data_IF_556728173431
#
_entry.id   IF_556728173431
#
_cell.length_a   1.000
_cell.length_b   1.000
_cell.length_c   1.000
_cell.angle_alpha   90.00
_cell.angle_beta   90.00
_cell.angle_gamma   90.00
#
_symmetry.space_group_name_H-M   'P 1'
#
loop_
_entity.id
_entity.type
_entity.pdbx_description
1 polymer ?
#
# COMPACT_ATOMS: atom_id res chain seq x y z
N UNK A 1 2.66 12.63 -2.40
CA UNK A 1 1.40 12.71 -2.70
C UNK A 1 1.74 11.52 -4.06
N UNK A 2 2.84 12.02 -4.93
CA UNK A 2 2.77 11.25 -6.18
C UNK A 2 2.93 9.59 -6.53
N UNK A 3 2.88 8.88 -5.42
CA UNK A 3 3.10 7.15 -5.05
C UNK A 3 1.71 7.21 -5.00
N UNK A 4 0.67 7.93 -4.23
CA UNK A 4 -0.78 8.15 -3.91
C UNK A 4 -1.07 7.97 -5.24
N UNK A 5 -0.88 8.73 -6.07
CA UNK A 5 -1.93 9.13 -7.58
C UNK A 5 -1.63 7.65 -8.33
N UNK A 6 -0.07 6.87 -8.48
CA UNK A 6 0.11 6.07 -9.37
C UNK A 6 -0.51 4.97 -8.48
N UNK A 7 -0.74 4.63 -7.37
CA UNK A 7 -1.52 3.98 -6.72
C UNK A 7 -3.05 3.53 -6.84
N UNK A 8 -2.90 4.64 -6.58
CA UNK A 8 -4.80 5.01 -7.35
C UNK A 8 -4.83 5.16 -8.80
N UNK A 9 -4.14 5.42 -9.84
CA UNK A 9 -4.09 5.29 -11.37
C UNK A 9 -4.25 3.96 -11.33
N UNK A 10 -3.50 2.92 -10.93
CA UNK A 10 -2.95 1.22 -11.08
C UNK A 10 -4.68 0.67 -10.45
N UNK A 11 -4.60 1.20 -9.23
CA UNK A 11 -5.98 0.90 -8.36
C UNK A 11 -7.47 0.59 -9.79
N UNK A 12 -7.62 2.26 -9.63
CA UNK A 12 -8.59 1.66 -10.77
C UNK A 12 -8.66 0.88 -12.31
N UNK A 13 -7.44 1.69 -12.87
CA UNK A 13 -6.98 0.54 -13.86
C UNK A 13 -7.41 -1.06 -13.50
N UNK A 14 -6.88 -1.11 -12.96
CA UNK A 14 -7.36 -2.89 -12.53
C UNK A 14 -8.46 -3.58 -12.43
N UNK A 15 -9.40 -2.12 -11.68
CA UNK A 15 -10.66 -2.84 -11.06
C UNK A 15 -11.76 -1.99 -11.77
N UNK A 16 -11.89 -0.90 -12.17
CA UNK A 16 -13.06 -0.96 -13.28
C UNK A 16 -12.69 -1.28 -14.79
N UNK A 17 -12.94 -2.65 -15.28
CA UNK A 17 -13.00 -3.05 -15.84
C UNK A 17 -13.82 -3.21 -16.94
N UNK A 18 -13.80 -3.30 -18.41
CA UNK A 18 -14.21 -3.27 -19.12
C UNK A 18 -15.48 -1.86 -19.64
N UNK A 19 -14.76 -0.70 -19.66
CA UNK A 19 -15.25 0.55 -19.38
C UNK A 19 -14.40 1.42 -20.43
N UNK A 20 -13.28 1.04 -20.79
CA UNK A 20 -11.85 1.20 -21.70
C UNK A 20 -11.18 0.28 -22.55
N UNK A 21 -11.15 0.16 -23.59
CA UNK A 21 -10.71 -0.42 -24.37
C UNK A 21 -9.36 -1.25 -23.85
N UNK A 22 -9.03 -2.52 -23.99
CA UNK A 22 -8.00 -3.51 -23.32
C UNK A 22 -6.64 -2.92 -23.51
N UNK A 23 -6.60 -2.74 -25.01
CA UNK A 23 -5.04 -2.53 -25.59
C UNK A 23 -4.35 -1.09 -24.60
N UNK A 24 -4.92 0.34 -24.92
CA UNK A 24 -4.21 1.25 -24.06
C UNK A 24 -4.53 0.93 -23.02
N UNK A 25 -5.54 0.43 -21.73
CA UNK A 25 -5.56 0.28 -20.71
C UNK A 25 -4.25 -0.69 -20.18
N UNK A 26 -3.92 -1.69 -21.07
CA UNK A 26 -2.88 -2.72 -20.67
C UNK A 26 -1.52 -2.18 -20.56
N UNK A 27 -1.00 -0.94 -21.83
CA UNK A 27 -0.25 -0.30 -22.16
C UNK A 27 -0.34 0.53 -20.77
N UNK A 28 -0.95 1.66 -19.90
CA UNK A 28 -1.27 2.18 -18.67
C UNK A 28 -0.88 1.66 -17.78
N UNK A 29 -1.54 0.15 -17.52
CA UNK A 29 -0.88 -0.66 -16.39
C UNK A 29 0.48 -0.68 -16.80
N UNK A 30 1.04 -1.15 -17.77
CA UNK A 30 2.34 -1.26 -17.48
C UNK A 30 2.98 0.15 -16.99
N UNK A 31 3.02 1.03 -17.48
CA UNK A 31 3.57 2.26 -17.53
C UNK A 31 3.47 2.69 -16.10
N UNK A 32 2.42 2.83 -15.46
CA UNK A 32 2.11 3.15 -13.95
C UNK A 32 2.76 2.17 -12.89
N UNK A 33 2.76 0.98 -13.73
CA UNK A 33 3.98 0.22 -12.99
C UNK A 33 5.29 0.40 -12.75
N UNK A 34 5.83 0.74 -13.68
CA UNK A 34 7.06 1.04 -14.01
C UNK A 34 7.65 2.60 -13.35
N UNK A 35 6.64 3.63 -13.54
CA UNK A 35 6.87 4.68 -12.49
C UNK A 35 6.90 4.86 -10.85
N UNK A 36 5.45 3.11 -10.58
CA UNK A 36 5.58 2.91 -9.19
C UNK A 36 7.29 2.19 -8.80
N UNK A 37 7.49 1.80 -9.84
CA UNK A 37 8.96 0.56 -9.28
C UNK A 37 10.27 1.91 -8.82
N UNK A 38 10.32 2.70 -10.62
CA UNK A 38 10.97 3.70 -10.18
C UNK A 38 11.14 4.46 -8.79
N UNK A 39 9.92 4.71 -8.05
CA UNK A 39 9.95 5.12 -6.77
C UNK A 39 10.40 4.62 -5.76
N UNK A 40 10.65 3.06 -5.49
CA UNK A 40 10.34 1.75 -4.36
C UNK A 40 11.68 2.17 -3.55
N UNK A 41 12.64 2.56 -4.27
CA UNK A 41 14.21 2.49 -2.94
C UNK A 41 14.13 3.41 -2.14
N UNK A 42 14.11 4.44 -3.35
CA UNK A 42 13.79 6.39 -2.69
C UNK A 42 13.11 6.24 -1.16
N UNK A 43 11.89 5.83 -1.51
CA UNK A 43 10.06 5.73 -0.94
C UNK A 43 10.44 4.72 0.88
N UNK A 44 11.20 3.73 0.22
CA UNK A 44 11.93 2.80 1.43
C UNK A 44 13.01 3.52 1.94
N UNK A 45 14.02 3.78 1.34
CA UNK A 45 14.90 4.99 2.45
C UNK A 45 14.95 6.17 2.66
N UNK A 46 12.98 6.87 2.55
CA UNK A 46 12.31 7.93 3.37
C UNK A 46 12.10 7.18 4.57
N UNK A 47 11.62 5.91 4.28
CA UNK A 47 10.23 5.40 5.57
C UNK A 47 11.38 5.08 6.51
N UNK A 48 12.30 4.58 6.16
CA UNK A 48 13.27 3.86 7.25
C UNK A 48 14.27 4.95 7.99
N UNK A 49 14.26 6.14 7.06
CA UNK A 49 15.17 7.18 7.65
C UNK A 49 14.28 8.42 8.57
N UNK A 50 12.88 8.05 7.88
CA UNK A 50 12.34 8.61 9.27
C UNK A 50 11.88 7.70 10.65
N UNK A 51 12.04 6.98 10.71
CA UNK A 51 12.42 5.90 11.68
C UNK A 51 13.53 6.29 12.50
N UNK A 52 14.11 6.86 12.09
CA UNK A 52 15.57 6.99 12.93
C UNK A 52 15.48 7.27 14.54
N UNK A 53 14.94 8.05 15.25
CA UNK A 53 14.77 8.40 16.30
C UNK A 53 13.83 7.32 17.15
N UNK A 54 12.92 6.53 16.22
CA UNK A 54 12.26 5.71 16.94
C UNK A 54 13.14 4.36 17.44
N UNK A 55 13.83 4.13 16.28
CA UNK A 55 14.71 3.04 16.49
C UNK A 55 15.66 3.34 17.92
N UNK A 56 16.60 4.68 17.72
CA UNK A 56 16.98 4.84 18.98
C UNK A 56 16.22 4.34 20.54
N UNK A 57 15.31 4.41 20.32
CA UNK A 57 14.45 4.87 21.31
C UNK A 57 14.07 3.37 22.01
N UNK A 58 14.39 2.21 20.95
CA UNK A 58 13.90 0.71 21.35
C UNK A 58 15.37 0.10 21.55
N UNK A 59 16.15 1.01 21.60
CA UNK A 59 17.28 0.34 22.09
C UNK A 59 18.17 1.09 23.37
N UNK A 60 19.29 -0.20 24.26
CA UNK A 60 19.60 0.54 25.50
C UNK A 60 20.40 1.86 24.93
N UNK A 61 21.37 2.76 25.28
CA UNK A 61 21.60 4.01 25.68
C UNK A 61 22.79 3.81 24.89
N UNK A 62 23.71 2.43 25.52
CA UNK A 62 24.87 2.48 24.67
C UNK A 62 24.88 1.37 23.54
N UNK A 63 23.87 1.19 23.24
CA UNK A 63 23.74 0.40 21.62
C UNK A 63 23.34 1.70 20.59
N UNK A 64 22.76 3.04 21.26
CA UNK A 64 22.55 3.95 20.07
C UNK A 64 22.96 4.50 19.14
N UNK A 65 24.33 5.06 19.53
CA UNK A 65 25.58 5.08 18.67
C UNK A 65 25.76 4.01 17.39
N UNK A 66 25.44 3.10 17.93
CA UNK A 66 25.85 1.61 16.67
C UNK A 66 25.25 2.23 15.64
N UNK A 67 23.81 2.50 15.33
CA UNK A 67 23.09 2.54 14.64
C UNK A 67 23.48 4.20 13.66
N UNK A 68 24.64 4.91 14.14
CA UNK A 68 25.13 5.79 13.02
C UNK A 68 25.14 5.62 11.78
N UNK A 69 26.41 4.62 11.67
CA UNK A 69 26.76 4.04 10.04
C UNK A 69 25.60 3.26 9.61
N UNK A 70 24.61 2.54 10.00
CA UNK A 70 23.61 2.10 8.98
C UNK A 70 22.60 3.28 8.23
N UNK A 71 22.61 4.51 9.17
CA UNK A 71 21.70 5.78 8.86
C UNK A 71 22.29 7.09 7.97
N UNK A 72 23.55 6.76 8.49
CA UNK A 72 24.55 7.24 7.43
C UNK A 72 25.03 6.74 5.79
N UNK A 73 24.63 5.27 6.00
CA UNK A 73 24.72 4.69 4.38
C UNK A 73 23.25 4.92 3.85
N UNK A 74 22.28 5.08 4.65
CA UNK A 74 21.11 5.38 4.66
C UNK A 74 20.61 6.42 3.79
N UNK A 75 21.32 7.77 4.31
CA UNK A 75 21.21 9.06 4.39
C UNK A 75 22.14 8.76 2.61
N UNK A 76 23.34 8.34 2.39
CA UNK A 76 24.04 8.51 1.49
C UNK A 76 23.30 8.32 0.13
N UNK A 77 22.67 6.57 0.28
CA UNK A 77 21.84 5.68 -1.10
C UNK A 77 20.80 6.84 -0.59
N UNK A 78 19.97 7.68 -0.31
CA UNK A 78 18.79 8.12 -0.49
C UNK A 78 19.68 9.30 -1.64
N UNK A 79 20.28 9.87 -1.71
CA UNK A 79 20.93 11.31 -1.97
C UNK A 79 21.00 10.35 -3.73
N UNK A 80 21.66 9.05 -3.92
CA UNK A 80 21.83 8.85 -5.36
C UNK A 80 19.88 8.37 -5.42
N UNK A 81 19.39 7.57 -5.18
CA UNK A 81 18.08 7.35 -5.58
C UNK A 81 17.42 8.38 -5.59
N UNK A 82 17.39 9.45 -4.91
CA UNK A 82 16.49 10.93 -5.36
C UNK A 82 17.04 11.78 -6.33
N UNK A 83 18.39 11.45 -6.74
CA UNK A 83 19.04 11.86 -8.31
C UNK A 83 18.67 11.72 -9.67
N UNK A 84 18.73 9.70 -9.30
CA UNK A 84 18.66 9.10 -10.29
C UNK A 84 16.63 8.86 -10.40
N UNK A 85 15.83 9.37 -9.64
CA UNK A 85 14.49 9.85 -9.81
C UNK A 85 14.05 10.83 -10.25
N UNK A 86 14.98 12.16 -10.00
CA UNK A 86 14.68 13.16 -10.04
C UNK A 86 14.82 13.36 -12.14
N UNK A 87 16.27 12.52 -12.59
CA UNK A 87 16.43 12.17 -13.89
C UNK A 87 15.42 11.39 -14.37
N UNK A 88 14.97 10.58 -14.40
CA UNK A 88 13.95 9.53 -14.60
C UNK A 88 12.55 10.60 -14.58
N UNK A 89 12.49 11.42 -13.92
CA UNK A 89 11.22 12.41 -14.01
C UNK A 89 11.37 13.47 -15.15
N UNK A 90 12.38 13.73 -15.11
CA UNK A 90 12.56 14.63 -16.02
C UNK A 90 13.01 14.32 -17.75
N UNK A 91 12.68 12.79 -17.69
CA UNK A 91 13.34 12.49 -19.22
C UNK A 91 12.19 12.00 -20.10
N UNK A 92 11.98 11.99 -21.00
CA UNK A 92 11.28 11.69 -22.03
C UNK A 92 10.34 10.77 -22.01
N UNK A 93 10.60 9.61 -21.46
CA UNK A 93 9.68 8.60 -20.91
C UNK A 93 8.57 8.94 -20.54
N UNK A 94 8.60 9.85 -19.08
CA UNK A 94 7.68 9.96 -18.20
C UNK A 94 7.06 10.86 -18.94
N UNK A 95 7.51 12.05 -19.38
CA UNK A 95 6.81 13.19 -19.97
C UNK A 95 5.80 12.53 -21.05
N UNK A 96 6.23 11.39 -21.98
CA UNK A 96 5.01 10.95 -22.90
C UNK A 96 4.14 10.21 -22.58
N UNK A 97 4.68 9.82 -21.06
CA UNK A 97 3.20 9.15 -20.69
C UNK A 97 2.72 9.96 -19.51
N UNK A 98 2.96 10.77 -19.22
CA UNK A 98 2.27 11.91 -19.00
C UNK A 98 1.23 12.73 -19.92
N UNK A 99 1.72 13.17 -20.81
CA UNK A 99 0.80 13.66 -22.26
C UNK A 99 -0.02 12.71 -22.72
N UNK A 100 0.38 10.77 -23.00
CA UNK A 100 -0.52 10.17 -23.42
C UNK A 100 -1.78 9.77 -22.90
N UNK A 101 -1.42 10.19 -21.68
CA UNK A 101 -2.23 9.59 -20.07
C UNK A 101 -3.42 10.72 -20.21
N UNK A 102 -3.20 12.12 -20.36
CA UNK A 102 -3.68 13.66 -20.44
C UNK A 102 -4.83 13.65 -21.77
N UNK A 103 -3.87 13.01 -22.25
CA UNK A 103 -4.45 13.00 -24.04
C UNK A 103 -5.87 11.37 -24.00
N UNK A 104 -5.38 10.45 -23.47
CA UNK A 104 -6.19 9.50 -23.19
C UNK A 104 -7.53 10.02 -22.70
N UNK A 105 -7.75 11.09 -21.32
CA UNK A 105 -8.59 11.05 -20.66
C UNK A 105 -9.45 12.24 -21.26
N UNK A 106 -8.58 12.68 -21.77
CA UNK A 106 -9.66 14.07 -22.33
C UNK A 106 -9.91 13.84 -23.80
N UNK A 107 -9.57 12.43 -24.00
CA UNK A 107 -10.44 12.06 -25.86
C UNK A 107 -11.77 11.31 -25.68
N UNK A 108 -12.57 11.98 -26.04
CA UNK A 108 -14.48 11.55 -26.47
C UNK A 108 -13.84 9.49 -26.47
N UNK A 109 -14.80 9.02 -25.93
CA UNK A 109 -15.05 7.67 -26.25
C UNK A 109 -15.54 7.31 -27.54
N UNK A 110 -15.08 6.69 -28.61
CA UNK A 110 -14.88 6.31 -29.99
C UNK A 110 -15.83 5.48 -29.97
N UNK A 111 -16.63 5.69 -30.81
CA UNK A 111 -17.88 4.47 -31.38
C UNK A 111 -17.57 2.99 -31.33
N UNK A 112 -17.66 2.31 -30.55
CA UNK A 112 -17.16 0.84 -30.63
C UNK A 112 -16.65 0.44 -28.88
N UNK A 113 -17.17 1.10 -27.96
CA UNK A 113 -17.05 1.26 -27.22
C UNK A 113 -17.29 -0.41 -26.14
N UNK A 114 -16.33 -0.39 -24.90
CA UNK A 114 -16.48 -1.57 -23.90
C UNK A 114 -18.00 -1.73 -23.82
N UNK A 115 -18.49 -3.08 -23.17
CA UNK A 115 -19.45 -3.62 -22.60
C UNK A 115 -19.93 -2.58 -20.93
N UNK A 116 -19.42 -1.58 -20.60
CA UNK A 116 -19.66 -1.32 -19.26
C UNK A 116 -19.34 0.44 -19.79
N UNK A 117 -19.22 0.47 -21.00
CA UNK A 117 -19.04 2.04 -21.49
C UNK A 117 -20.27 3.16 -21.09
N UNK A 118 -21.23 2.46 -21.74
CA UNK A 118 -22.38 3.10 -21.79
C UNK A 118 -23.28 3.06 -20.22
N UNK A 119 -22.91 1.97 -19.60
CA UNK A 119 -23.69 1.38 -18.23
C UNK A 119 -23.79 2.79 -17.42
N UNK A 120 -24.94 2.69 -16.95
CA UNK A 120 -24.94 3.57 -15.28
C UNK A 120 -23.57 2.92 -14.63
N UNK A 121 -23.12 4.44 -13.79
CA UNK A 121 -21.83 4.57 -13.20
C UNK A 121 -21.95 4.02 -11.97
N UNK A 122 -23.42 4.34 -11.54
CA UNK A 122 -24.03 3.52 -10.26
C UNK A 122 -24.03 2.27 -10.19
N UNK A 123 -24.33 1.47 -11.03
CA UNK A 123 -24.45 -0.11 -10.88
C UNK A 123 -23.54 -0.42 -11.19
N UNK A 124 -22.37 -0.04 -12.12
CA UNK A 124 -21.02 -0.58 -12.39
C UNK A 124 -20.27 -0.23 -10.87
N UNK A 125 -20.36 1.09 -10.12
CA UNK A 125 -19.94 1.10 -8.79
C UNK A 125 -20.39 -0.33 -7.85
N UNK A 126 -21.56 -0.08 -7.72
CA UNK A 126 -22.53 -1.11 -6.59
C UNK A 126 -21.79 -2.65 -6.82
N UNK A 127 -21.82 -3.05 -8.03
CA UNK A 127 -21.15 -4.27 -8.69
C UNK A 127 -19.85 -4.15 -8.15
N UNK A 128 -18.80 -3.53 -8.32
CA UNK A 128 -17.58 -3.07 -8.19
C UNK A 128 -16.99 -3.47 -6.41
N UNK A 129 -17.84 -2.26 -6.06
CA UNK A 129 -17.53 -2.52 -4.33
C UNK A 129 -18.05 -3.80 -3.73
N UNK A 130 -19.29 -4.19 -3.83
CA UNK A 130 -19.88 -5.42 -3.26
C UNK A 130 -19.29 -6.57 -3.25
N UNK A 131 -18.50 -7.01 -5.03
CA UNK A 131 -17.62 -7.87 -5.47
C UNK A 131 -16.30 -7.71 -4.34
N UNK A 132 -15.78 -6.66 -4.03
CA UNK A 132 -14.58 -6.06 -3.33
C UNK A 132 -14.66 -6.40 -1.83
N UNK A 133 -16.18 -5.87 -0.90
CA UNK A 133 -16.40 -6.10 -0.25
C UNK A 133 -16.66 -7.74 0.54
N UNK A 134 -17.28 -8.70 -0.28
CA UNK A 134 -17.30 -9.98 -0.26
C UNK A 134 -15.94 -10.46 -0.13
N UNK A 135 -15.26 -10.39 -0.94
CA UNK A 135 -13.45 -10.76 -1.40
C UNK A 135 -12.74 -10.32 0.12
N UNK A 136 -12.81 -9.08 0.88
CA UNK A 136 -12.36 -8.78 2.24
C UNK A 136 -13.00 -9.95 2.91
N UNK A 137 -14.31 -9.76 3.35
CA UNK A 137 -14.94 -10.70 4.38
C UNK A 137 -14.68 -11.84 4.13
N UNK A 138 -14.66 -12.68 3.12
CA UNK A 138 -14.15 -13.54 2.78
C UNK A 138 -12.90 -14.67 3.31
N UNK A 139 -12.02 -13.55 2.95
CA UNK A 139 -10.54 -13.47 2.99
C UNK A 139 -10.08 -13.60 4.71
N UNK A 140 -10.69 -12.19 5.14
CA UNK A 140 -10.46 -12.04 6.42
C UNK A 140 -10.60 -13.23 7.61
N UNK A 141 -12.59 -13.66 6.85
CA UNK A 141 -12.94 -14.59 8.17
C UNK A 141 -12.27 -16.22 7.99
N UNK A 142 -11.16 -15.88 6.92
CA UNK A 142 -10.46 -17.59 6.51
C UNK A 142 -8.94 -17.14 7.64
N UNK A 143 -8.76 -16.07 7.82
CA UNK A 143 -7.30 -15.31 8.76
C UNK A 143 -7.40 -16.12 10.09
N UNK A 144 -6.76 -17.14 10.57
CA UNK A 144 -6.27 -17.79 11.68
C UNK A 144 -5.03 -17.26 12.48
N UNK A 145 -4.55 -18.06 14.03
CA UNK A 145 -3.90 -17.94 14.61
C UNK A 145 -2.51 -18.26 13.21
N UNK A 146 -2.82 -19.34 13.04
CA UNK A 146 -1.50 -19.93 12.32
C UNK A 146 -1.00 -19.28 10.47
N UNK A 147 -2.23 -19.03 10.15
CA UNK A 147 -1.91 -18.27 9.23
C UNK A 147 -0.52 -17.30 8.74
N UNK A 148 -0.32 -17.72 7.84
CA UNK A 148 1.03 -17.13 6.78
C UNK A 148 0.62 -15.69 7.05
N UNK A 149 2.00 -14.82 7.41
CA UNK A 149 1.95 -13.77 6.88
C UNK A 149 1.39 -13.01 5.23
N UNK A 150 1.78 -13.79 4.55
CA UNK A 150 1.80 -13.07 3.56
C UNK A 150 0.15 -12.99 2.76
N UNK A 151 -0.93 -14.48 3.40
CA UNK A 151 -2.27 -13.60 3.39
C UNK A 151 -2.48 -12.43 4.34
N UNK A 152 -2.21 -12.14 5.36
CA UNK A 152 -2.80 -10.70 5.43
C UNK A 152 -2.43 -9.73 4.98
N UNK A 153 -0.94 -9.87 4.53
CA UNK A 153 -0.41 -9.10 3.20
C UNK A 153 -1.49 -8.77 1.81
N UNK A 154 -1.93 -10.00 1.54
CA UNK A 154 -3.06 -10.14 0.39
C UNK A 154 -4.20 -9.55 0.84
N UNK A 155 -4.74 -9.93 2.25
CA UNK A 155 -5.76 -9.08 2.37
C UNK A 155 -6.12 -7.36 2.90
N UNK A 156 -4.63 -7.28 3.20
CA UNK A 156 -4.16 -6.01 2.91
C UNK A 156 -4.58 -5.06 2.08
N UNK A 157 -4.37 -5.40 0.51
CA UNK A 157 -3.95 -4.91 -0.18
C UNK A 157 -5.66 -5.37 -1.21
N UNK A 158 -6.39 -5.90 -0.70
CA UNK A 158 -8.24 -6.12 -0.67
C UNK A 158 -8.70 -4.71 -0.10
N UNK A 159 -8.40 -4.75 0.89
CA UNK A 159 -9.07 -3.59 1.89
C UNK A 159 -8.49 -2.52 1.18
N UNK A 160 -6.82 -1.81 0.97
CA UNK A 160 -7.09 -1.17 -0.21
C UNK A 160 -7.64 -0.43 -0.98
N UNK A 161 -7.96 -1.83 -1.88
CA UNK A 161 -8.70 -1.89 -3.23
C UNK A 161 -10.30 -1.28 -3.24
N UNK A 162 -10.95 -2.08 -2.01
CA UNK A 162 -11.87 -1.67 -1.72
C UNK A 162 -12.11 -0.36 -0.76
N UNK A 163 -11.29 0.37 -0.17
CA UNK A 163 -11.29 1.83 -0.29
C UNK A 163 -11.56 3.05 -1.64
N UNK A 164 -9.98 2.01 -2.17
CA UNK A 164 -10.09 3.42 -3.55
C UNK A 164 -11.27 3.31 -4.28
N UNK A 165 -11.95 2.35 -4.33
CA UNK A 165 -13.72 2.08 -4.88
C UNK A 165 -14.46 2.89 -4.28
N UNK A 166 -14.30 2.46 -2.72
CA UNK A 166 -15.10 3.78 -2.11
C UNK A 166 -14.95 5.14 -2.19
N UNK A 167 -13.53 5.53 -1.99
CA UNK A 167 -13.18 6.91 -3.10
C UNK A 167 -13.74 7.50 -4.16
N UNK A 168 -13.25 6.93 -4.48
CA UNK A 168 -13.42 7.23 -6.18
C UNK A 168 -15.22 7.46 -6.33
N UNK A 169 -16.22 6.67 -6.27
CA UNK A 169 -17.23 6.40 -6.30
C UNK A 169 -18.53 7.19 -5.08
N UNK A 170 -17.65 7.79 -4.36
CA UNK A 170 -17.86 8.42 -2.96
C UNK A 170 -19.15 9.73 -3.21
N UNK A 171 -19.07 10.40 -4.53
CA UNK A 171 -20.03 11.38 -4.81
C UNK A 171 -21.41 10.50 -5.53
N UNK A 172 -21.55 9.18 -6.03
CA UNK A 172 -22.91 8.62 -6.68
C UNK A 172 -23.64 8.09 -4.89
N UNK A 173 -22.89 8.08 -3.96
CA UNK A 173 -23.65 7.67 -2.85
C UNK A 173 -23.90 9.04 -1.74
N UNK A 174 -24.62 8.26 -0.45
CA UNK A 174 -25.28 8.89 0.68
C UNK A 174 -23.97 9.67 1.08
N UNK A 175 -23.48 10.96 1.30
CA UNK A 175 -21.68 11.06 1.47
C UNK A 175 -21.69 10.44 3.39
N UNK A 176 -22.72 10.37 4.15
CA UNK A 176 -23.04 9.47 5.30
C UNK A 176 -22.70 7.87 5.61
N UNK A 177 -23.56 7.37 4.60
CA UNK A 177 -22.87 6.02 4.69
C UNK A 177 -22.02 5.61 3.68
N UNK A 178 -21.04 6.45 2.57
CA UNK A 178 -19.59 6.06 2.77
C UNK A 178 -18.73 6.84 3.41
N UNK A 179 -18.90 7.57 4.17
CA UNK A 179 -18.17 8.11 5.52
C UNK A 179 -17.79 6.59 6.55
N UNK A 180 -19.60 5.92 7.04
CA UNK A 180 -19.13 5.07 8.13
C UNK A 180 -18.61 4.16 7.67
N UNK A 181 -18.77 3.49 6.70
CA UNK A 181 -17.76 2.03 5.99
C UNK A 181 -16.47 2.60 5.73
N UNK A 182 -15.79 3.63 5.46
CA UNK A 182 -14.55 4.15 5.54
C UNK A 182 -13.77 4.46 6.66
N UNK A 183 -14.57 4.76 8.14
CA UNK A 183 -14.07 4.83 9.35
C UNK A 183 -14.09 3.89 9.96
N UNK A 184 -15.26 2.44 9.74
CA UNK A 184 -15.46 1.29 9.91
C UNK A 184 -13.84 0.14 9.41
N UNK A 185 -13.84 0.66 8.42
CA UNK A 185 -12.23 -0.01 7.56
C UNK A 185 -11.20 0.35 7.36
N UNK A 186 -10.96 1.67 7.90
CA UNK A 186 -9.85 2.61 8.41
C UNK A 186 -9.43 1.70 9.72
N UNK A 187 -9.92 0.94 10.82
CA UNK A 187 -9.48 0.32 11.81
C UNK A 187 -8.76 -0.90 11.50
N UNK A 188 -9.41 -1.88 10.31
CA UNK A 188 -8.66 -3.31 10.11
C UNK A 188 -7.58 -2.72 9.05
N UNK A 189 -7.64 -1.35 8.50
CA UNK A 189 -6.57 -1.11 7.65
C UNK A 189 -5.05 -0.13 7.91
N UNK A 190 -5.60 0.14 9.71
CA UNK A 190 -4.35 0.76 10.22
C UNK A 190 -3.77 -0.46 11.08
N UNK A 191 -4.54 -1.58 11.51
CA UNK A 191 -3.67 -2.98 11.97
C UNK A 191 -3.06 -3.55 11.15
N UNK A 192 -3.53 -4.16 9.60
CA UNK A 192 -3.05 -4.72 8.58
C UNK A 192 -1.71 -3.83 7.85
N UNK A 193 -2.09 -2.44 8.00
CA UNK A 193 -0.97 -1.32 7.99
C UNK A 193 0.21 -1.83 8.40
N UNK A 194 0.29 -1.43 9.74
CA UNK A 194 1.21 -1.45 10.82
C UNK A 194 2.03 -2.61 11.24
N UNK A 195 1.32 -4.11 11.21
CA UNK A 195 1.51 -5.38 10.53
C UNK A 195 2.55 -5.37 9.20
N UNK A 196 2.46 -5.11 8.21
CA UNK A 196 3.10 -5.09 6.89
C UNK A 196 3.88 -4.12 7.16
N UNK A 197 3.69 -3.49 7.72
CA UNK A 197 5.09 -2.40 8.15
C UNK A 197 6.08 -2.40 8.68
N UNK A 198 5.81 -3.67 10.34
CA UNK A 198 6.80 -4.03 10.84
C UNK A 198 7.55 -4.92 10.11
N UNK A 199 6.96 -5.75 9.25
CA UNK A 199 7.38 -7.32 8.80
C UNK A 199 8.63 -6.33 7.41
N UNK A 200 8.78 -5.12 6.75
CA UNK A 200 9.18 -4.42 6.21
C UNK A 200 10.21 -4.04 6.71
N UNK A 201 10.41 -3.54 7.51
CA UNK A 201 11.42 -2.61 8.43
C UNK A 201 11.96 -3.98 8.99
N UNK A 202 11.98 -5.40 9.46
CA UNK A 202 12.43 -6.17 9.73
C UNK A 202 13.07 -7.07 8.46
N UNK A 203 12.68 -6.96 7.21
CA UNK A 203 13.20 -7.53 6.24
C UNK A 203 14.26 -6.78 5.51
N UNK A 204 14.30 -5.01 5.54
CA UNK A 204 15.54 -4.15 5.16
C UNK A 204 16.29 -4.26 6.42
N UNK A 205 16.20 -4.07 7.80
CA UNK A 205 17.34 -4.59 8.34
C UNK A 205 17.75 -5.59 8.07
N UNK A 206 17.63 -7.16 8.30
CA UNK A 206 17.92 -8.32 8.05
C UNK A 206 18.68 -8.10 6.77
N UNK A 207 18.58 -7.24 5.95
CA UNK A 207 19.50 -7.35 4.25
C UNK A 207 19.80 -6.19 4.52
N UNK A 208 20.34 -5.63 5.29
CA UNK A 208 21.46 -4.96 6.15
C UNK A 208 22.72 -5.38 7.07
N UNK A 209 21.96 -6.02 7.51
CA UNK A 209 22.86 -7.66 8.21
C UNK A 209 24.01 -7.96 7.51
N UNK A 210 22.64 -8.34 6.40
CA UNK A 210 23.60 -9.56 5.31
C UNK A 210 25.24 -8.59 4.83
N UNK A 211 24.81 -7.62 4.22
CA UNK A 211 25.58 -6.20 3.51
C UNK A 211 26.83 -6.09 4.68
N UNK A 212 27.09 -6.12 5.85
CA UNK A 212 28.11 -5.91 6.87
C UNK A 212 28.49 -7.01 6.74
N UNK A 213 30.53 -6.38 6.64
CA UNK A 213 31.32 -7.14 6.46
C UNK A 213 32.00 -7.65 8.45
N UNK A 214 31.87 -8.62 8.98
CA UNK A 214 31.96 -9.30 10.33
C UNK A 214 33.75 -8.86 11.01
N UNK A 215 34.69 -8.69 9.70
CA UNK A 215 35.65 -7.87 10.24
C UNK A 215 35.91 -6.72 10.02
N UNK A 216 34.70 -5.81 9.55
CA UNK A 216 34.88 -4.26 9.64
C UNK A 216 33.51 -3.62 10.35
N UNK A 217 32.82 -4.34 10.89
CA UNK A 217 31.68 -3.89 11.75
C UNK A 217 32.10 -4.64 13.62
N UNK A 218 31.88 -3.28 14.50
CA UNK A 218 31.94 -3.56 15.68
C UNK A 218 30.95 -4.60 15.87
N UNK A 219 31.21 -5.43 17.02
CA UNK A 219 29.88 -6.32 16.85
C UNK A 219 28.67 -5.60 17.94
N UNK A 220 28.88 -4.57 18.27
CA UNK A 220 27.21 -4.42 19.26
C UNK A 220 27.07 -3.70 17.96
N UNK A 221 26.96 -3.26 16.65
CA UNK A 221 26.09 -2.91 15.84
C UNK A 221 25.62 -4.36 15.08
N UNK A 222 25.83 -5.05 15.35
CA UNK A 222 25.15 -6.31 15.08
C UNK A 222 24.12 -6.64 16.44
N UNK A 223 24.77 -6.46 17.64
CA UNK A 223 23.51 -6.43 18.39
C UNK A 223 22.45 -5.42 18.70
N UNK A 224 22.36 -3.97 18.19
CA UNK A 224 22.20 -3.01 17.70
C UNK A 224 21.23 -3.21 16.65
N UNK A 225 21.45 -4.21 15.81
CA UNK A 225 20.16 -4.09 14.71
C UNK A 225 19.74 -5.36 15.17
N UNK A 226 20.15 -6.66 15.16
CA UNK A 226 19.60 -7.72 15.73
C UNK A 226 18.61 -7.09 16.95
N UNK A 227 18.86 -6.63 18.03
CA UNK A 227 17.97 -6.09 19.12
C UNK A 227 16.39 -5.24 18.73
N UNK A 228 16.91 -4.70 17.48
CA UNK A 228 15.47 -3.69 16.68
C UNK A 228 15.15 -4.73 16.17
N UNK A 229 15.30 -5.80 14.96
CA UNK A 229 14.16 -7.25 15.08
C UNK A 229 14.01 -7.62 15.75
N UNK A 230 14.54 -7.83 16.44
CA UNK A 230 13.43 -8.73 17.88
C UNK A 230 12.56 -7.59 18.81
N UNK A 231 12.71 -6.40 18.61
CA UNK A 231 11.55 -5.39 19.38
C UNK A 231 10.62 -5.45 18.21
N UNK A 232 11.00 -4.94 16.74
CA UNK A 232 9.92 -5.06 15.88
C UNK A 232 8.95 -6.24 15.48
N UNK A 233 9.28 -7.34 16.03
CA UNK A 233 8.92 -8.71 15.92
C UNK A 233 7.95 -9.21 16.74
N UNK A 234 8.18 -8.23 18.11
CA UNK A 234 7.47 -8.67 19.09
C UNK A 234 6.15 -7.84 18.81
N UNK A 235 6.60 -6.78 18.35
CA UNK A 235 5.20 -5.61 18.02
C UNK A 235 4.57 -6.47 17.21
N UNK A 236 4.95 -6.98 16.27
CA UNK A 236 4.37 -7.42 14.89
C UNK A 236 3.50 -8.80 15.28
N UNK A 237 4.11 -9.20 16.19
CA UNK A 237 2.99 -10.22 17.08
C UNK A 237 1.71 -9.27 17.94
N UNK A 238 2.36 -8.42 18.21
CA UNK A 238 0.99 -8.14 18.97
C UNK A 238 0.07 -7.65 18.33
N UNK A 239 0.22 -6.43 17.39
CA UNK A 239 -0.21 -6.35 16.05
C UNK A 239 -0.79 -7.13 15.28
N UNK A 240 -0.43 -8.61 14.80
CA UNK A 240 -1.17 -9.59 14.33
C UNK A 240 -2.05 -10.58 15.50
N UNK A 241 -2.33 -10.43 16.85
CA UNK A 241 -3.08 -10.60 17.92
C UNK A 241 -3.89 -9.92 17.44
N UNK A 242 -4.44 -8.75 17.65
CA UNK A 242 -5.40 -7.89 17.70
C UNK A 242 -5.77 -7.77 16.32
N UNK A 243 -5.41 -8.49 15.22
CA UNK A 243 -6.23 -8.43 14.18
C UNK A 243 -7.70 -9.08 14.11
N UNK A 244 -7.98 -10.16 14.23
CA UNK A 244 -9.30 -10.90 14.66
C UNK A 244 -10.24 -9.80 15.49
N UNK A 245 -10.16 -9.11 16.43
CA UNK A 245 -10.90 -7.83 17.50
C UNK A 245 -10.52 -7.10 15.99
N UNK A 246 -10.22 -6.00 15.30
CA UNK A 246 -10.46 -5.20 14.39
C UNK A 246 -11.24 -6.12 12.91
N UNK A 247 -11.33 -7.41 12.96
CA UNK A 247 -11.85 -7.82 11.53
C UNK A 247 -13.38 -7.77 11.95
N UNK A 248 -13.57 -8.16 13.30
CA UNK A 248 -14.63 -8.81 14.01
C UNK A 248 -15.37 -7.08 13.99
N UNK A 249 -14.44 -5.73 14.22
CA UNK A 249 -15.15 -4.77 14.02
C UNK A 249 -15.35 -4.17 13.05
N UNK A 250 -15.17 -4.32 12.00
CA UNK A 250 -15.18 -4.35 10.36
C UNK A 250 -16.82 -4.88 10.26
N UNK A 251 -16.67 -6.11 10.50
CA UNK A 251 -18.03 -7.27 10.15
C UNK A 251 -18.82 -7.64 10.79
N UNK A 252 -19.07 -6.13 11.28
CA UNK A 252 -20.72 -6.13 12.12
C UNK A 252 -22.01 -5.82 11.06
N UNK A 253 -23.00 -6.04 12.20
CA UNK A 253 -23.68 -6.27 11.07
C UNK A 253 -24.52 -5.19 10.73
N UNK A 254 -23.92 -3.82 11.22
CA UNK A 254 -24.32 -2.20 11.01
C UNK A 254 -23.54 -2.23 9.85
N UNK A 255 -22.65 -2.53 9.48
CA UNK A 255 -21.55 -2.57 8.29
C UNK A 255 -21.85 -2.84 7.02
N UNK A 256 -22.57 -4.90 7.00
CA UNK A 256 -23.59 -5.23 6.33
C UNK A 256 -25.00 -4.67 5.80
N UNK A 257 -25.44 -3.85 7.15
CA UNK A 257 -26.97 -3.20 6.80
C UNK A 257 -26.65 -2.21 5.83
N UNK A 258 -25.04 -1.46 6.34
CA UNK A 258 -24.75 -0.14 5.39
C UNK A 258 -24.26 -0.28 3.77
N UNK A 259 -23.86 -1.55 3.66
CA UNK A 259 -23.65 -2.07 2.59
C UNK A 259 -24.89 -2.44 1.68
N UNK A 260 -25.74 -2.95 2.26
CA UNK A 260 -27.50 -3.13 1.91
C UNK A 260 -27.68 -1.97 1.30
N UNK A 261 -27.67 -1.46 2.14
CA UNK A 261 -28.48 0.28 1.86
C UNK A 261 -28.09 0.98 0.41
N UNK A 262 -26.58 0.76 0.61
CA UNK A 262 -26.03 1.39 -0.84
C UNK A 262 -26.42 0.94 -1.87
N UNK A 263 -26.62 -0.41 -1.95
CA UNK A 263 -27.11 -1.22 -3.18
C UNK A 263 -28.62 -1.55 -3.09
N UNK A 264 -29.76 -0.99 -2.22
CA UNK A 264 -31.25 -0.69 -2.52
C UNK A 264 -31.65 0.09 -3.67
#
# INVERSE_FOLDING_TARGET
>A
DFRVGIRRTRSALSQIKSVFPDAPIARFRKDFSHLGKLTNRLRDLDVALLKQDAYRVLLPGYLQPRLDPLFESLWAERKVEHRRLAAALDGDRYLRIAADWEGFLNCSPDSGSPDNADAPAIGLAQGFIDKRYRRVIDMGAAIEASTPDAELHRLRIECKKLRYLLEFFASLFPAGEIRLIVEHLKSLQDNLGDFNDLSVQQADLKEHLHMLSAERTHPETFAAIGGLIGCLYREQQSVRAAFSKTFMEFNRSEVDDTFRRLFA
#
